data_IF_139722841179
#
_entry.id   IF_139722841179
#
_cell.length_a   1.000
_cell.length_b   1.000
_cell.length_c   1.000
_cell.angle_alpha   90.00
_cell.angle_beta   90.00
_cell.angle_gamma   90.00
#
_symmetry.space_group_name_H-M   'P 1'
#
loop_
_entity.id
_entity.type
_entity.pdbx_description
1 polymer ?
#
# COMPACT_ATOMS: atom_id res chain seq x y z
N UNK A 1 14.01 -27.32 -27.49
CA UNK A 1 12.38 -26.76 -27.81
C UNK A 1 11.81 -26.25 -26.17
N UNK A 2 10.97 -25.57 -26.62
CA UNK A 2 10.01 -24.34 -25.61
C UNK A 2 10.56 -23.90 -24.28
N UNK A 3 10.56 -22.40 -24.39
CA UNK A 3 10.96 -21.72 -23.33
C UNK A 3 10.08 -21.59 -22.27
N UNK A 4 9.86 -21.59 -21.32
CA UNK A 4 8.91 -21.58 -20.25
C UNK A 4 9.08 -20.20 -19.33
N UNK A 5 8.77 -18.85 -20.44
CA UNK A 5 8.59 -17.50 -20.27
C UNK A 5 6.93 -18.15 -18.90
N UNK A 6 7.10 -17.84 -17.78
CA UNK A 6 6.21 -18.08 -16.57
C UNK A 6 5.57 -16.43 -16.32
N UNK A 7 5.71 -15.82 -17.36
CA UNK A 7 5.17 -14.53 -17.40
C UNK A 7 4.17 -13.19 -18.21
N UNK A 8 3.29 -14.31 -19.00
CA UNK A 8 2.14 -13.85 -20.04
C UNK A 8 0.81 -15.18 -19.64
N UNK A 9 0.37 -14.77 -18.90
CA UNK A 9 -1.08 -16.00 -19.15
C UNK A 9 -1.84 -14.57 -17.88
N UNK A 10 -1.82 -13.60 -17.23
CA UNK A 10 -3.05 -12.72 -17.64
C UNK A 10 -3.76 -13.35 -19.12
N UNK A 11 -5.02 -13.66 -19.05
CA UNK A 11 -5.79 -13.64 -20.55
C UNK A 11 -6.04 -12.25 -20.39
N UNK A 12 -5.53 -12.32 -21.85
CA UNK A 12 -5.84 -10.57 -22.40
C UNK A 12 -7.47 -10.74 -23.06
N UNK A 13 -8.41 -10.12 -22.07
CA UNK A 13 -9.61 -9.86 -21.67
C UNK A 13 -9.96 -9.49 -23.08
N UNK A 14 -10.62 -11.15 -24.18
CA UNK A 14 -11.06 -10.77 -25.25
C UNK A 14 -12.28 -10.03 -25.15
N UNK A 15 -12.36 -9.27 -25.99
CA UNK A 15 -13.05 -7.75 -26.51
C UNK A 15 -14.60 -8.12 -26.84
N UNK A 16 -15.38 -9.07 -26.04
CA UNK A 16 -16.47 -9.09 -25.91
C UNK A 16 -17.41 -8.55 -24.99
N UNK A 17 -18.20 -7.32 -25.66
CA UNK A 17 -18.46 -5.87 -25.51
C UNK A 17 -19.56 -6.07 -24.18
N UNK A 18 -20.07 -6.65 -23.76
CA UNK A 18 -20.87 -7.01 -22.44
C UNK A 18 -20.45 -7.41 -21.14
N UNK A 19 -19.23 -7.45 -20.61
CA UNK A 19 -18.41 -7.51 -18.71
C UNK A 19 -18.39 -6.48 -18.84
N UNK A 20 -18.84 -6.14 -18.09
CA UNK A 20 -18.54 -4.39 -17.01
C UNK A 20 -17.58 -5.50 -16.22
N UNK A 21 -16.56 -5.33 -15.92
CA UNK A 21 -15.51 -5.79 -15.19
C UNK A 21 -15.65 -4.56 -14.29
N UNK A 22 -15.90 -4.21 -13.13
CA UNK A 22 -15.50 -3.09 -12.45
C UNK A 22 -14.01 -3.54 -11.75
N UNK A 23 -13.24 -2.72 -12.00
CA UNK A 23 -11.73 -2.57 -11.04
C UNK A 23 -12.29 -2.41 -9.71
N UNK A 24 -11.72 -3.33 -8.67
CA UNK A 24 -11.22 -2.69 -7.40
C UNK A 24 -11.29 -1.16 -7.46
N UNK A 25 -11.73 -0.57 -6.77
CA UNK A 25 -11.25 0.98 -5.79
C UNK A 25 -9.67 0.64 -4.81
N UNK A 26 -9.22 1.28 -5.57
CA UNK A 26 -7.99 1.26 -5.07
C UNK A 26 -8.11 2.46 -3.97
N UNK A 27 -8.09 3.05 -2.64
CA UNK A 27 -7.49 3.43 -1.70
C UNK A 27 -7.07 3.59 -1.11
N UNK A 28 -6.21 4.54 -0.24
CA UNK A 28 -4.77 4.32 0.26
C UNK A 28 -4.71 5.32 1.12
N UNK A 29 -4.26 5.15 2.28
CA UNK A 29 -3.46 6.53 3.11
C UNK A 29 -2.62 6.21 4.15
N UNK A 30 -1.58 7.43 4.04
CA UNK A 30 -0.22 7.20 4.95
C UNK A 30 0.03 7.82 5.89
N UNK A 31 0.06 6.82 6.87
CA UNK A 31 1.44 8.45 7.87
C UNK A 31 2.34 9.38 7.34
N UNK A 32 2.74 10.50 8.43
CA UNK A 32 3.92 11.26 8.56
C UNK A 32 5.16 10.04 8.40
N UNK A 33 5.73 10.35 7.25
CA UNK A 33 7.56 10.11 7.96
C UNK A 33 7.81 10.42 8.52
N UNK A 34 9.05 9.68 9.31
CA UNK A 34 9.89 9.68 9.98
C UNK A 34 11.33 9.84 10.12
N UNK A 35 11.80 11.07 9.65
CA UNK A 35 13.45 11.26 9.51
C UNK A 35 14.36 10.29 10.60
N UNK A 36 15.19 9.39 10.28
CA UNK A 36 16.22 8.78 11.48
C UNK A 36 17.11 9.77 11.90
N UNK A 37 17.50 10.86 10.86
CA UNK A 37 18.55 12.08 11.63
C UNK A 37 17.71 13.31 12.63
N UNK A 38 16.33 13.15 12.88
CA UNK A 38 15.66 14.26 13.22
C UNK A 38 15.77 12.75 15.12
N UNK A 39 15.90 11.91 15.23
CA UNK A 39 15.95 11.19 16.27
C UNK A 39 17.26 12.00 17.25
N UNK A 40 16.88 11.53 18.38
CA UNK A 40 17.97 11.75 19.46
C UNK A 40 19.00 10.90 19.76
N UNK A 41 18.51 9.18 19.56
CA UNK A 41 19.23 8.04 19.76
C UNK A 41 18.30 6.79 18.88
N UNK A 42 19.26 6.67 18.03
CA UNK A 42 18.72 5.10 17.26
C UNK A 42 18.15 4.11 17.51
N UNK A 43 18.81 3.73 18.86
CA UNK A 43 18.52 2.81 19.63
C UNK A 43 16.66 2.73 20.45
N UNK A 44 16.74 4.04 20.69
CA UNK A 44 14.58 4.27 21.26
C UNK A 44 13.85 3.86 20.36
N UNK A 45 12.69 3.36 21.07
CA UNK A 45 11.49 3.13 20.22
C UNK A 45 11.33 4.22 19.53
N UNK A 46 10.71 4.27 18.39
CA UNK A 46 10.41 4.87 17.04
C UNK A 46 8.99 4.89 17.26
N UNK A 47 7.98 5.88 17.17
CA UNK A 47 6.39 6.16 17.43
C UNK A 47 6.14 6.22 15.82
N UNK A 48 5.59 5.20 15.30
CA UNK A 48 5.21 5.97 13.96
C UNK A 48 3.66 6.01 13.39
N UNK A 49 3.74 7.19 13.05
CA UNK A 49 1.87 7.67 12.92
C UNK A 49 1.60 7.13 12.14
N UNK A 50 -0.07 6.24 12.43
CA UNK A 50 -0.30 5.70 11.06
C UNK A 50 -1.41 6.71 10.28
N UNK A 51 -2.18 6.74 9.24
CA UNK A 51 -2.74 7.27 8.43
C UNK A 51 -3.88 8.15 9.69
N UNK A 52 -4.22 9.27 9.19
CA UNK A 52 -5.35 11.02 9.86
C UNK A 52 -6.29 9.92 10.49
N UNK A 53 -6.99 9.50 9.39
CA UNK A 53 -8.61 8.75 10.05
C UNK A 53 -8.05 7.34 10.53
N UNK A 54 -9.03 6.96 10.97
CA UNK A 54 -9.31 5.07 11.65
C UNK A 54 -8.72 4.22 10.49
N UNK A 55 -8.01 3.37 10.34
CA UNK A 55 -8.49 2.47 8.92
C UNK A 55 -8.46 1.06 10.05
N UNK A 56 -9.03 -0.38 9.08
CA UNK A 56 -9.44 -1.19 9.59
C UNK A 56 -8.18 -1.83 9.35
N UNK A 57 -8.13 -2.99 10.69
CA UNK A 57 -7.05 -4.01 10.59
C UNK A 57 -6.97 -4.46 9.05
N UNK A 58 -6.05 -5.46 8.80
CA UNK A 58 -6.01 -6.28 7.95
C UNK A 58 -6.66 -7.52 7.39
N UNK A 59 -7.90 -7.21 6.41
CA UNK A 59 -9.02 -8.07 6.06
C UNK A 59 -8.61 -8.75 4.71
N UNK A 60 -8.83 -9.98 4.92
CA UNK A 60 -8.89 -10.57 3.20
C UNK A 60 -10.13 -11.39 3.10
N UNK A 61 -10.94 -10.69 2.33
CA UNK A 61 -12.24 -10.88 2.20
C UNK A 61 -12.29 -11.45 0.69
N UNK A 62 -13.45 -11.79 0.26
CA UNK A 62 -14.24 -12.03 -1.25
C UNK A 62 -14.43 -10.21 -1.89
N UNK A 63 -14.74 -9.43 -1.00
CA UNK A 63 -15.33 -8.15 -0.92
C UNK A 63 -14.70 -7.24 -1.22
N UNK A 64 -13.60 -7.16 0.00
CA UNK A 64 -12.78 -5.90 0.43
C UNK A 64 -11.50 -6.69 0.89
N UNK A 65 -10.49 -6.42 0.35
CA UNK A 65 -8.96 -6.36 1.01
C UNK A 65 -8.27 -5.56 1.81
N UNK A 66 -7.74 -5.18 2.84
CA UNK A 66 -7.06 -4.06 3.38
C UNK A 66 -5.64 -4.47 3.91
N UNK A 67 -4.47 -3.99 3.47
CA UNK A 67 -3.40 -4.79 3.49
C UNK A 67 -2.56 -3.17 4.59
N UNK A 68 -1.48 -3.27 5.54
CA UNK A 68 -0.71 -2.59 6.29
C UNK A 68 1.05 -2.78 5.25
N UNK A 69 1.11 -1.65 5.72
CA UNK A 69 2.55 -2.01 4.67
C UNK A 69 3.41 -0.79 6.02
N UNK A 70 4.67 -1.36 5.88
CA UNK A 70 5.89 -0.40 6.46
C UNK A 70 7.00 0.26 5.61
N UNK A 71 7.03 0.91 5.39
CA UNK A 71 7.85 1.24 4.22
C UNK A 71 9.34 1.95 4.91
N UNK A 72 10.39 2.09 4.33
CA UNK A 72 11.39 2.63 4.44
C UNK A 72 12.04 3.30 3.43
N UNK A 73 12.56 4.66 3.40
CA UNK A 73 13.27 4.72 2.29
C UNK A 73 14.47 5.29 2.73
N UNK A 74 15.34 5.08 1.78
CA UNK A 74 16.80 4.79 1.89
C UNK A 74 17.58 6.22 1.00
N UNK A 75 18.13 7.00 1.32
CA UNK A 75 18.88 8.02 0.04
C UNK A 75 20.13 7.91 0.56
N UNK A 76 21.11 7.41 -0.38
CA UNK A 76 22.59 7.83 -0.43
C UNK A 76 23.10 8.94 -1.25
N UNK A 77 24.25 9.17 -1.06
CA UNK A 77 24.73 10.78 -0.77
C UNK A 77 24.33 10.89 -2.18
N UNK A 78 24.72 10.74 -3.30
CA UNK A 78 24.33 10.71 -4.64
C UNK A 78 22.66 10.89 -5.35
N UNK A 79 22.20 10.61 -3.94
CA UNK A 79 20.87 10.56 -3.95
C UNK A 79 19.72 9.90 -4.74
N UNK A 80 20.24 8.92 -5.32
CA UNK A 80 19.76 7.37 -5.42
C UNK A 80 19.08 6.88 -4.00
N UNK A 81 17.81 6.66 -3.98
CA UNK A 81 16.58 6.21 -3.85
C UNK A 81 16.03 5.20 -3.52
N UNK A 82 16.26 4.14 -2.23
CA UNK A 82 16.20 2.40 -2.63
C UNK A 82 14.47 2.51 -1.31
N UNK A 83 13.83 1.39 -1.09
CA UNK A 83 12.40 1.76 -0.78
C UNK A 83 12.84 0.30 -0.59
N UNK A 84 12.45 -0.32 0.78
CA UNK A 84 12.23 -1.23 1.89
C UNK A 84 11.13 -1.42 1.89
N UNK A 85 9.77 -2.19 1.55
CA UNK A 85 8.64 -2.64 1.92
C UNK A 85 8.43 -4.02 3.17
N UNK A 86 7.84 -3.70 4.34
CA UNK A 86 7.47 -5.02 5.14
C UNK A 86 5.70 -4.78 5.07
N UNK A 87 5.42 -5.99 4.47
CA UNK A 87 3.57 -6.32 5.06
C UNK A 87 3.34 -6.05 6.64
N UNK A 88 2.58 -5.50 6.94
CA UNK A 88 2.15 -5.35 8.43
C UNK A 88 0.96 -6.52 8.55
N UNK A 89 0.31 -7.08 9.62
CA UNK A 89 -0.80 -7.47 10.17
C UNK A 89 -0.91 -6.51 11.25
N UNK A 90 -2.18 -6.12 10.76
CA UNK A 90 -2.63 -5.29 11.58
C UNK A 90 -4.10 -6.11 12.78
N UNK A 91 -4.21 -5.62 13.62
CA UNK A 91 -5.30 -6.05 14.49
C UNK A 91 -6.87 -5.22 14.14
N UNK A 92 -8.10 -5.67 14.11
CA UNK A 92 -9.45 -5.20 13.78
C UNK A 92 -9.59 -4.16 15.08
N UNK A 93 -9.92 -2.86 15.16
CA UNK A 93 -10.43 -2.14 16.18
C UNK A 93 -11.83 -2.47 16.30
N UNK A 94 -12.22 -2.94 17.94
CA UNK A 94 -13.08 -3.26 18.33
C UNK A 94 -14.48 -1.60 18.48
N UNK A 95 -13.41 -0.59 17.56
CA UNK A 95 -14.55 0.72 17.19
C UNK A 95 -15.37 0.86 16.29
N UNK A 96 -16.31 1.23 15.80
CA UNK A 96 -17.15 1.14 14.58
C UNK A 96 -16.35 2.58 13.66
N UNK A 97 -15.81 1.72 12.35
CA UNK A 97 -14.14 2.56 11.74
C UNK A 97 -15.41 3.16 10.72
N UNK A 98 -15.44 4.47 10.19
CA UNK A 98 -16.20 5.18 9.52
C UNK A 98 -15.13 6.76 8.76
N UNK A 99 -15.19 6.75 7.52
CA UNK A 99 -14.17 7.66 6.49
C UNK A 99 -15.58 8.05 5.58
N UNK A 100 -15.95 9.09 6.32
CA UNK A 100 -16.83 9.86 5.18
C UNK A 100 -16.62 10.06 3.98
N UNK A 101 -15.20 10.17 3.32
CA UNK A 101 -14.65 10.74 2.52
C UNK A 101 -13.58 9.92 2.31
N UNK A 102 -12.97 8.74 1.45
CA UNK A 102 -12.23 7.64 1.34
C UNK A 102 -11.53 8.04 0.33
N UNK A 103 -10.21 8.07 0.69
CA UNK A 103 -8.97 9.06 -0.07
C UNK A 103 -8.48 8.10 -1.60
N UNK A 104 -9.50 8.27 -2.23
CA UNK A 104 -9.36 7.31 -3.92
C UNK A 104 -8.27 7.80 -4.85
N UNK A 105 -6.75 6.39 -4.89
CA UNK A 105 -6.23 7.09 -5.57
C UNK A 105 -6.50 6.52 -6.64
N UNK A 106 -6.92 7.05 -7.62
CA UNK A 106 -7.01 6.15 -9.53
C UNK A 106 -5.96 6.56 -9.64
N UNK A 107 -5.28 5.62 -9.94
CA UNK A 107 -4.01 5.63 -10.72
C UNK A 107 -2.78 4.37 -10.36
N UNK A 108 -2.19 4.16 -11.43
CA UNK A 108 -0.58 2.95 -11.14
C UNK A 108 0.04 3.85 -10.07
N UNK A 109 0.59 3.04 -8.91
CA UNK A 109 1.23 3.56 -7.58
C UNK A 109 2.57 3.77 -8.25
N UNK A 110 3.41 3.30 -9.46
CA UNK A 110 4.69 3.75 -9.36
C UNK A 110 4.38 5.81 -10.19
N UNK A 111 3.72 6.05 -10.25
CA UNK A 111 3.45 7.55 -10.40
C UNK A 111 3.20 8.98 -9.39
N UNK A 112 3.36 7.80 -8.41
CA UNK A 112 2.98 8.80 -6.72
C UNK A 112 4.22 8.83 -6.12
N UNK A 113 4.55 9.98 -5.77
CA UNK A 113 5.46 10.38 -5.14
C UNK A 113 5.10 10.42 -3.48
N UNK A 114 5.46 8.59 -2.84
CA UNK A 114 4.54 8.42 -1.45
C UNK A 114 6.22 8.59 -0.88
#
# INVERSE_FOLDING_TARGET
ELGTGVGESTPMTVAHRRVMMLEPMRVLDSGEWIYIKDLRNIDDEIILPGPEKLWPGSIYSGLIAVHWELIMEFVNDEGTRMKWVRPLIMENSHHRIEIEKLPVKSGRLELSDY
#
